data_IF_124184558636
#
_entry.id   IF_124184558636
#
_cell.length_a   1.000
_cell.length_b   1.000
_cell.length_c   1.000
_cell.angle_alpha   90.00
_cell.angle_beta   90.00
_cell.angle_gamma   90.00
#
_symmetry.space_group_name_H-M   'P 1'
#
loop_
_entity.id
_entity.type
_entity.pdbx_description
1 polymer ?
#
# COMPACT_ATOMS: atom_id res chain seq x y z
N UNK A 1 33.89 26.44 5.86
CA UNK A 1 32.37 27.19 6.53
C UNK A 1 31.30 26.40 6.12
N UNK A 2 30.52 25.72 7.05
CA UNK A 2 29.37 25.39 6.58
C UNK A 2 28.55 26.83 5.64
N UNK A 3 27.90 26.63 4.41
CA UNK A 3 27.63 27.39 3.39
C UNK A 3 26.03 28.45 3.98
N UNK A 4 26.17 29.28 4.08
CA UNK A 4 24.95 30.06 4.53
C UNK A 4 23.42 29.99 3.67
N UNK A 5 22.84 30.39 4.49
CA UNK A 5 21.35 29.66 3.72
C UNK A 5 20.69 31.17 2.67
N UNK A 6 20.95 30.84 1.35
CA UNK A 6 20.78 31.69 0.23
C UNK A 6 19.49 32.65 0.88
N UNK A 7 17.99 32.10 1.46
CA UNK A 7 17.28 32.74 1.53
C UNK A 7 17.50 34.16 2.65
N UNK A 8 17.54 33.74 3.77
CA UNK A 8 18.23 34.40 4.82
C UNK A 8 19.13 35.23 5.06
N UNK A 9 19.84 34.35 4.60
CA UNK A 9 21.46 35.06 4.95
C UNK A 9 22.49 34.89 6.52
N UNK A 10 21.01 34.48 6.92
CA UNK A 10 21.75 34.68 8.65
C UNK A 10 21.56 33.29 9.19
N UNK A 11 21.03 32.26 8.81
CA UNK A 11 21.34 31.02 9.57
C UNK A 11 22.50 29.93 8.27
N UNK A 12 22.38 29.13 9.04
CA UNK A 12 23.62 27.75 8.44
C UNK A 12 22.62 26.89 7.25
N UNK A 13 23.26 26.89 6.00
CA UNK A 13 21.87 26.08 4.85
C UNK A 13 22.38 24.76 5.69
N UNK A 14 21.20 24.10 5.29
CA UNK A 14 20.99 22.45 6.52
C UNK A 14 20.60 21.57 4.98
N UNK A 15 20.18 22.21 3.81
CA UNK A 15 19.27 21.69 2.88
C UNK A 15 19.78 22.16 1.38
N UNK A 16 20.13 21.34 0.59
CA UNK A 16 20.56 21.71 -0.74
C UNK A 16 19.82 21.35 -1.47
N UNK A 17 19.01 22.22 -2.45
CA UNK A 17 18.13 22.04 -3.81
C UNK A 17 19.01 22.76 -4.94
N UNK A 18 19.64 21.52 -5.67
CA UNK A 18 20.38 21.63 -6.98
C UNK A 18 19.74 21.98 -8.29
N UNK A 19 18.11 21.61 -8.49
CA UNK A 19 17.53 21.72 -9.57
C UNK A 19 17.10 23.64 -9.22
N UNK A 20 16.84 23.80 -8.41
CA UNK A 20 16.62 25.07 -8.01
C UNK A 20 18.00 26.81 -7.85
N UNK A 21 18.90 25.65 -7.29
CA UNK A 21 20.32 26.73 -7.18
C UNK A 21 20.16 27.23 -5.92
N UNK A 22 19.70 26.49 -4.66
CA UNK A 22 19.11 26.82 -3.55
C UNK A 22 19.79 26.54 -2.31
N UNK A 23 20.36 26.81 -1.11
CA UNK A 23 20.60 26.31 -0.17
C UNK A 23 19.83 26.66 0.88
N UNK A 24 18.90 26.27 1.64
CA UNK A 24 18.04 26.75 2.85
C UNK A 24 18.46 26.46 3.75
N UNK A 25 18.10 27.11 5.09
CA UNK A 25 18.30 26.43 6.46
C UNK A 25 16.83 25.39 6.90
N UNK A 26 16.93 25.28 7.74
CA UNK A 26 15.51 24.35 8.22
C UNK A 26 14.01 25.17 7.92
N UNK A 27 14.24 26.46 8.62
CA UNK A 27 12.88 27.67 8.40
C UNK A 27 12.80 27.53 7.15
N UNK A 28 13.94 28.29 6.07
CA UNK A 28 13.78 29.07 4.93
C UNK A 28 12.97 27.47 3.75
N UNK A 29 13.54 26.78 4.38
CA UNK A 29 13.17 25.32 3.41
C UNK A 29 11.59 25.10 4.09
N UNK A 30 10.75 25.10 5.22
CA UNK A 30 9.56 24.82 5.42
C UNK A 30 8.66 25.94 4.48
N UNK A 31 9.27 27.01 4.77
CA UNK A 31 8.33 28.10 4.00
C UNK A 31 8.67 27.68 2.26
N UNK A 32 9.61 27.75 2.04
CA UNK A 32 9.33 27.06 0.08
C UNK A 32 8.84 25.80 0.16
N UNK A 33 8.97 24.98 0.70
CA UNK A 33 7.74 24.04 0.78
C UNK A 33 6.75 24.01 0.64
N UNK A 34 5.88 24.35 1.82
CA UNK A 34 4.94 25.04 1.39
C UNK A 34 4.27 26.29 0.55
N UNK A 35 5.00 26.69 0.15
CA UNK A 35 5.01 27.83 -0.96
C UNK A 35 4.67 27.09 -2.33
N UNK A 36 6.04 26.34 -2.35
CA UNK A 36 5.18 25.05 -3.45
C UNK A 36 4.12 24.70 -3.39
N UNK A 37 3.97 24.00 -2.57
CA UNK A 37 2.18 23.20 -2.49
C UNK A 37 1.07 24.67 -2.85
N UNK A 38 1.21 26.10 -2.22
CA UNK A 38 0.06 26.75 -2.68
C UNK A 38 0.26 27.25 -4.18
N UNK A 39 1.64 27.31 -4.53
CA UNK A 39 2.20 27.71 -6.35
C UNK A 39 1.28 26.14 -7.03
N UNK A 40 1.14 24.91 -6.78
CA UNK A 40 0.95 24.00 -7.28
C UNK A 40 -0.28 23.90 -7.20
N UNK A 41 -1.26 24.26 -6.09
CA UNK A 41 -2.86 24.60 -6.04
C UNK A 41 -3.27 25.29 -6.99
N UNK A 42 -2.93 26.32 -6.70
CA UNK A 42 -3.23 27.60 -7.38
C UNK A 42 -2.99 27.74 -9.25
N UNK A 43 -1.91 27.04 -9.68
CA UNK A 43 -1.44 27.00 -10.68
C UNK A 43 -2.36 25.74 -11.64
N UNK A 44 -2.80 25.28 -10.89
CA UNK A 44 -3.85 23.65 -11.60
C UNK A 44 -4.83 23.69 -10.87
N UNK A 45 -5.53 25.00 -10.34
CA UNK A 45 -6.78 25.47 -9.73
C UNK A 45 -7.39 24.36 -8.93
N UNK A 46 -6.73 23.43 -8.56
CA UNK A 46 -7.03 22.41 -7.32
C UNK A 46 -8.45 22.19 -6.64
N UNK A 47 -8.43 23.29 -5.92
CA UNK A 47 -9.35 23.59 -5.31
C UNK A 47 -9.66 25.32 -4.65
N UNK A 48 -10.79 25.71 -4.27
CA UNK A 48 -11.01 26.80 -3.56
C UNK A 48 -10.97 27.29 -2.22
N UNK A 49 -11.21 28.54 -1.69
CA UNK A 49 -10.80 28.44 -0.57
C UNK A 49 -11.78 28.13 0.18
N UNK A 50 -13.06 28.18 -0.20
CA UNK A 50 -14.61 27.76 0.48
C UNK A 50 -14.47 26.76 0.30
N UNK A 51 -13.84 25.33 -0.59
CA UNK A 51 -13.97 24.37 -0.91
C UNK A 51 -13.83 23.46 0.38
N UNK A 52 -14.90 22.51 0.66
CA UNK A 52 -13.96 20.99 1.48
C UNK A 52 -13.48 20.39 1.14
N UNK A 53 -12.38 20.32 1.20
CA UNK A 53 -11.11 19.50 0.82
C UNK A 53 -10.80 18.04 1.67
N UNK A 54 -11.17 16.85 1.55
CA UNK A 54 -10.80 15.31 1.58
C UNK A 54 -9.48 15.16 1.81
N UNK A 55 -8.42 15.05 2.45
CA UNK A 55 -6.85 14.67 2.44
C UNK A 55 -6.69 13.01 2.74
N UNK A 56 -6.58 12.23 1.15
CA UNK A 56 -6.42 11.06 1.87
C UNK A 56 -4.91 10.28 2.44
N UNK A 57 -4.95 10.07 3.84
CA UNK A 57 -4.07 9.82 4.54
C UNK A 57 -3.33 8.41 5.15
N UNK A 58 -2.31 8.15 4.88
CA UNK A 58 -1.90 6.53 4.84
C UNK A 58 -1.41 6.42 6.07
N UNK A 59 -0.75 7.68 6.98
CA UNK A 59 0.48 7.10 8.37
C UNK A 59 1.68 7.05 7.56
N UNK A 60 2.08 7.71 6.19
CA UNK A 60 3.17 7.18 5.61
C UNK A 60 3.77 9.19 5.40
N UNK A 61 4.97 9.23 5.10
CA UNK A 61 5.71 10.84 5.48
C UNK A 61 4.76 11.21 4.13
N UNK A 62 4.48 10.85 2.83
CA UNK A 62 3.90 11.92 1.81
C UNK A 62 2.68 12.44 1.88
N UNK A 63 1.64 11.60 2.61
CA UNK A 63 0.34 11.38 2.54
C UNK A 63 0.18 12.39 3.99
N UNK A 64 1.18 12.47 5.17
CA UNK A 64 1.13 13.29 6.27
C UNK A 64 1.60 14.79 5.77
N UNK A 65 2.52 14.82 4.95
CA UNK A 65 3.74 15.99 5.05
C UNK A 65 2.18 16.80 3.83
N UNK A 66 1.06 16.06 3.27
CA UNK A 66 0.92 16.71 2.19
C UNK A 66 -0.58 17.60 3.13
N UNK A 67 -1.18 16.79 4.25
CA UNK A 67 -2.27 17.53 4.92
C UNK A 67 -1.57 18.48 5.32
N UNK A 68 -0.15 18.27 5.96
CA UNK A 68 0.22 19.66 7.32
C UNK A 68 0.39 20.74 5.92
N UNK A 69 1.04 20.34 4.97
CA UNK A 69 1.28 21.34 4.05
C UNK A 69 0.58 22.15 3.52
N UNK A 70 -0.65 21.30 3.24
CA UNK A 70 -1.95 22.39 2.71
C UNK A 70 -2.30 23.02 4.16
N UNK A 71 -2.43 22.83 4.95
CA UNK A 71 -2.72 23.23 6.29
C UNK A 71 -2.01 24.48 6.12
N UNK A 72 -0.79 24.58 6.23
CA UNK A 72 0.09 25.60 6.60
C UNK A 72 -0.14 26.60 5.07
N UNK A 73 -0.41 25.83 4.14
CA UNK A 73 -0.36 26.87 2.56
C UNK A 73 -1.72 27.62 2.52
N UNK A 74 -2.86 26.81 3.13
CA UNK A 74 -4.06 27.50 3.47
C UNK A 74 -5.02 27.38 4.54
N UNK A 75 -4.36 28.03 5.59
CA UNK A 75 -5.32 27.85 6.46
C UNK A 75 -6.85 28.29 7.41
N UNK A 76 -7.34 28.99 6.22
CA UNK A 76 -8.49 29.31 6.17
C UNK A 76 -9.40 28.26 5.04
N UNK A 77 -8.87 27.11 4.87
CA UNK A 77 -9.79 26.49 3.76
C UNK A 77 -9.96 25.05 4.71
N UNK A 78 -11.11 24.51 4.29
CA UNK A 78 -11.49 23.11 5.43
C UNK A 78 -10.97 22.10 4.73
N UNK A 79 -9.92 21.18 5.39
CA UNK A 79 -9.68 19.98 5.52
C UNK A 79 -10.30 18.86 6.24
N UNK A 80 -10.39 17.60 5.81
CA UNK A 80 -11.06 16.72 6.27
C UNK A 80 -9.98 15.46 6.14
N UNK A 81 -9.16 14.79 7.26
CA UNK A 81 -8.47 13.60 7.27
C UNK A 81 -9.05 12.34 6.69
N UNK A 82 -8.98 11.74 5.93
CA UNK A 82 -9.70 10.19 5.35
C UNK A 82 -8.79 9.53 5.35
N UNK A 83 -8.74 8.42 6.31
CA UNK A 83 -8.21 7.12 6.88
C UNK A 83 -8.68 6.01 6.10
N UNK A 84 -7.88 5.01 5.88
CA UNK A 84 -8.63 3.79 5.16
C UNK A 84 -7.42 2.85 6.20
N UNK A 85 -8.45 2.16 7.26
CA UNK A 85 -7.86 0.99 8.00
C UNK A 85 -7.66 -0.12 7.22
N UNK A 86 -6.51 -1.04 6.72
CA UNK A 86 -6.54 -2.00 5.87
C UNK A 86 -6.45 -3.48 6.25
N UNK A 87 -6.53 -3.49 8.09
CA UNK A 87 -6.69 -4.47 8.86
C UNK A 87 -5.14 -5.48 8.49
N UNK A 88 -4.05 -4.86 7.93
CA UNK A 88 -2.83 -5.52 8.01
C UNK A 88 -2.39 -5.66 9.67
N UNK A 89 -2.05 -7.03 9.67
CA UNK A 89 -1.75 -6.83 11.01
C UNK A 89 -0.23 -6.24 11.78
N UNK A 90 -0.67 -5.61 13.08
CA UNK A 90 0.91 -4.89 13.02
C UNK A 90 1.72 -3.55 12.51
N UNK A 91 0.81 -3.02 11.24
CA UNK A 91 0.91 -2.08 10.47
C UNK A 91 -0.14 -1.67 10.28
N UNK A 92 -1.06 -1.64 10.05
CA UNK A 92 -2.80 -0.45 10.03
C UNK A 92 -2.69 0.07 11.84
N UNK A 93 -2.16 -0.60 12.48
CA UNK A 93 -2.50 0.38 13.84
C UNK A 93 -1.46 1.15 14.01
N UNK A 94 -0.21 1.11 14.01
CA UNK A 94 0.50 1.81 13.59
C UNK A 94 0.70 2.97 12.69
N UNK A 95 0.00 2.95 11.43
CA UNK A 95 -0.65 3.94 10.77
C UNK A 95 -1.52 4.59 11.43
N UNK A 96 -2.44 4.21 12.00
CA UNK A 96 -3.46 4.96 12.45
C UNK A 96 -3.31 5.81 13.47
N UNK A 97 -2.27 5.27 14.54
CA UNK A 97 -2.04 5.88 15.74
C UNK A 97 -1.00 7.29 15.27
N UNK A 98 -0.57 7.04 14.37
CA UNK A 98 0.49 8.44 13.63
C UNK A 98 -0.58 9.26 12.78
N UNK A 99 -1.88 8.70 12.06
CA UNK A 99 -2.64 9.64 11.41
C UNK A 99 -3.56 10.08 12.52
N UNK A 100 -3.72 9.97 13.88
CA UNK A 100 -4.55 10.06 14.93
C UNK A 100 -3.88 11.58 15.44
N UNK A 101 -2.18 11.53 15.66
CA UNK A 101 -1.29 11.90 16.26
C UNK A 101 -1.28 13.85 15.26
N UNK A 102 -1.67 13.23 14.10
CA UNK A 102 -1.44 14.32 12.87
C UNK A 102 -2.23 15.49 12.96
N UNK A 103 -3.41 14.61 13.18
CA UNK A 103 -5.14 14.69 13.01
C UNK A 103 -4.83 15.94 14.50
N UNK A 104 -5.06 15.55 15.49
CA UNK A 104 -4.80 16.08 17.08
C UNK A 104 -3.89 17.53 16.77
N UNK A 105 -2.61 17.34 16.41
CA UNK A 105 -1.74 18.30 15.91
C UNK A 105 -2.11 19.46 14.97
N UNK A 106 -2.91 18.98 14.39
CA UNK A 106 -3.67 20.40 13.21
C UNK A 106 -5.15 20.58 13.45
N UNK A 107 -5.67 19.64 14.03
CA UNK A 107 -7.08 20.24 14.54
C UNK A 107 -8.03 20.08 13.41
N UNK A 108 -7.91 18.76 12.97
CA UNK A 108 -8.63 18.60 12.16
C UNK A 108 -9.79 17.63 11.99
N UNK A 109 -10.54 17.26 11.46
CA UNK A 109 -12.05 16.54 11.24
C UNK A 109 -11.36 15.27 10.38
N UNK A 110 -11.51 14.19 11.32
CA UNK A 110 -10.68 12.70 10.82
C UNK A 110 -12.25 11.16 10.44
N UNK A 111 -12.31 11.31 9.19
CA UNK A 111 -12.94 9.91 8.74
C UNK A 111 -12.41 9.00 8.73
N UNK A 112 -12.39 7.95 9.17
CA UNK A 112 -11.78 6.42 9.11
C UNK A 112 -12.59 5.53 8.33
N UNK A 113 -12.20 4.63 7.67
CA UNK A 113 -12.93 3.47 7.01
C UNK A 113 -12.13 2.31 7.45
N UNK A 114 -13.04 1.19 8.92
CA UNK A 114 -12.20 0.16 8.69
C UNK A 114 -12.71 -1.00 8.67
N UNK A 115 -11.59 -1.76 7.46
CA UNK A 115 -12.44 -3.10 6.65
C UNK A 115 -12.64 -4.23 7.41
N UNK A 116 -11.70 -4.13 9.00
CA UNK A 116 -12.60 -5.47 9.17
C UNK A 116 -14.13 -5.17 10.01
N UNK A 117 -14.02 -4.11 10.68
CA UNK A 117 -15.60 -3.57 11.38
C UNK A 117 -16.76 -3.82 10.09
N UNK A 118 -15.88 -2.97 9.26
CA UNK A 118 -17.49 -2.19 7.59
C UNK A 118 -17.58 -3.94 6.90
N UNK A 119 -16.48 -4.28 6.87
CA UNK A 119 -16.69 -4.96 5.45
C UNK A 119 -16.40 -7.19 5.71
N UNK A 120 -15.89 -6.87 7.34
CA UNK A 120 -15.46 -8.58 7.87
C UNK A 120 -14.41 -9.00 7.04
N UNK A 121 -13.38 -8.46 6.19
CA UNK A 121 -12.15 -8.96 6.15
C UNK A 121 -11.23 -7.54 6.23
N UNK A 122 -9.90 -8.19 6.40
CA UNK A 122 -8.59 -7.61 5.88
C UNK A 122 -7.78 -7.67 4.49
N UNK A 123 -7.21 -6.91 4.41
CA UNK A 123 -6.53 -6.82 3.60
C UNK A 123 -5.17 -8.16 3.50
N UNK A 124 -5.29 -8.98 4.17
CA UNK A 124 -4.40 -10.00 4.83
C UNK A 124 -5.14 -11.18 4.07
N UNK A 125 -6.51 -11.27 4.29
CA UNK A 125 -7.29 -12.27 3.65
C UNK A 125 -7.48 -12.85 2.63
N UNK A 126 -6.72 -11.70 1.36
CA UNK A 126 -6.54 -12.15 0.16
C UNK A 126 -5.51 -12.76 -0.37
N UNK A 127 -4.76 -13.28 0.81
CA UNK A 127 -3.78 -14.51 0.63
C UNK A 127 -4.33 -15.66 -0.01
N UNK A 128 -5.61 -15.76 0.81
CA UNK A 128 -5.74 -16.95 0.41
C UNK A 128 -7.18 -17.24 -0.93
N UNK A 129 -7.28 -15.71 -1.84
CA UNK A 129 -7.64 -15.70 -2.91
C UNK A 129 -7.00 -16.14 -3.94
N UNK A 130 -7.79 -16.22 -4.99
CA UNK A 130 -6.88 -16.03 -6.50
C UNK A 130 -5.89 -14.33 -6.39
N UNK A 131 -6.11 -14.01 -5.65
CA UNK A 131 -5.28 -12.65 -5.50
C UNK A 131 -3.48 -12.75 -4.90
N UNK A 132 -3.05 -14.30 -4.57
CA UNK A 132 -2.07 -14.28 -3.58
C UNK A 132 -0.98 -13.75 -3.89
N UNK A 133 -0.47 -13.93 -5.09
CA UNK A 133 0.72 -13.12 -5.75
C UNK A 133 0.62 -11.39 -6.37
N UNK A 134 -0.88 -11.26 -5.88
CA UNK A 134 -1.37 -9.90 -6.37
C UNK A 134 -2.06 -9.21 -5.55
N UNK A 135 -1.48 -9.52 -4.29
CA UNK A 135 -2.15 -8.32 -2.92
C UNK A 135 -2.35 -6.84 -3.05
N UNK A 136 -1.31 -6.42 -3.17
CA UNK A 136 -1.01 -4.55 -3.32
C UNK A 136 -1.80 -4.43 -4.56
N UNK A 137 -2.50 -5.35 -5.64
CA UNK A 137 -3.65 -4.96 -6.43
C UNK A 137 -5.11 -4.85 -6.24
N UNK A 138 -5.41 -6.04 -4.91
CA UNK A 138 -6.61 -5.55 -5.04
C UNK A 138 -6.51 -4.59 -3.54
N UNK A 139 -5.76 -4.46 -2.88
CA UNK A 139 -5.28 -3.03 -2.14
C UNK A 139 -5.68 -2.08 -2.39
N UNK A 140 -5.01 -1.79 -3.81
CA UNK A 140 -5.01 -0.78 -4.43
C UNK A 140 -6.40 -0.52 -4.78
N UNK A 141 -7.15 -1.09 -5.41
CA UNK A 141 -8.55 -1.36 -5.94
C UNK A 141 -9.34 -1.35 -4.61
N UNK A 142 -9.15 -1.75 -3.52
CA UNK A 142 -10.35 -1.59 -2.15
C UNK A 142 -10.09 0.43 -2.07
N UNK A 143 -8.83 0.33 -1.61
CA UNK A 143 -8.69 2.03 -1.25
C UNK A 143 -9.27 3.15 -2.17
N UNK A 144 -9.01 2.79 -3.05
CA UNK A 144 -9.42 4.05 -4.65
C UNK A 144 -10.82 3.98 -4.24
N UNK A 145 -11.80 2.67 -3.97
CA UNK A 145 -13.60 2.69 -3.82
C UNK A 145 -13.51 3.62 -2.78
N UNK A 146 -12.92 3.09 -1.76
CA UNK A 146 -13.25 3.35 -0.30
C UNK A 146 -13.22 5.03 0.14
N UNK A 147 -11.98 5.17 -0.59
CA UNK A 147 -11.71 6.93 -0.50
C UNK A 147 -12.91 7.87 -1.17
N UNK A 148 -13.69 7.25 -2.02
CA UNK A 148 -14.75 8.03 -2.60
C UNK A 148 -15.93 8.02 -1.73
N UNK A 149 -15.88 6.40 -0.71
CA UNK A 149 -17.00 6.33 0.35
C UNK A 149 -17.06 7.24 1.41
N UNK A 150 -15.66 7.52 1.79
CA UNK A 150 -15.21 8.62 2.55
C UNK A 150 -15.62 9.86 2.45
N UNK A 151 -15.16 10.44 1.40
CA UNK A 151 -15.27 11.89 0.64
C UNK A 151 -16.32 12.05 0.20
N UNK A 152 -17.54 11.09 0.49
CA UNK A 152 -19.57 11.09 0.09
C UNK A 152 -19.37 11.43 1.30
N UNK A 153 -18.80 10.84 2.74
CA UNK A 153 -19.22 10.81 4.50
C UNK A 153 -18.85 12.10 4.53
N UNK A 154 -17.76 12.31 3.99
CA UNK A 154 -17.09 14.00 4.49
C UNK A 154 -18.04 15.27 4.19
N UNK A 155 -19.06 14.69 2.65
CA UNK A 155 -19.51 15.80 1.74
C UNK A 155 -18.53 15.95 1.29
N UNK A 156 -17.24 15.86 1.26
CA UNK A 156 -16.22 16.59 0.03
C UNK A 156 -16.18 16.38 -1.57
N UNK A 157 -16.18 17.52 -2.30
CA UNK A 157 -16.00 17.52 -3.78
C UNK A 157 -14.46 17.19 -4.44
N UNK A 158 -13.40 17.60 -3.46
CA UNK A 158 -12.17 17.78 -3.37
C UNK A 158 -11.50 16.78 -3.11
N UNK A 159 -10.74 16.06 -3.91
CA UNK A 159 -9.70 14.42 -2.84
C UNK A 159 -8.68 14.75 -3.44
N UNK A 160 -7.28 15.34 -2.49
CA UNK A 160 -6.40 15.30 -2.69
C UNK A 160 -5.29 13.96 -2.05
N UNK A 161 -4.43 13.55 -3.11
CA UNK A 161 -3.33 12.78 -2.73
C UNK A 161 -1.95 13.03 -2.64
N UNK A 162 -1.44 12.03 -2.04
CA UNK A 162 0.23 12.31 -1.43
C UNK A 162 1.04 11.90 -2.59
N UNK A 163 0.15 11.88 -3.62
CA UNK A 163 1.57 11.25 -4.57
C UNK A 163 2.08 12.51 -5.12
N UNK A 164 3.55 12.50 -5.01
CA UNK A 164 4.76 13.07 -5.13
C UNK A 164 5.39 13.01 -7.18
N UNK A 165 6.62 14.09 -7.07
CA UNK A 165 7.37 14.32 -8.26
C UNK A 165 7.91 12.56 -9.01
N UNK A 166 8.30 11.97 -8.31
CA UNK A 166 9.37 10.49 -7.90
C UNK A 166 8.03 9.73 -8.84
N UNK A 167 7.32 9.65 -7.79
CA UNK A 167 5.61 8.63 -8.28
C UNK A 167 5.30 8.89 -9.75
N UNK A 168 5.17 10.08 -9.71
CA UNK A 168 4.48 10.67 -11.15
C UNK A 168 5.47 10.51 -12.01
N UNK A 169 6.48 10.76 -11.84
CA UNK A 169 6.96 10.76 -13.66
C UNK A 169 7.73 9.52 -13.28
N UNK A 170 7.75 8.54 -12.43
CA UNK A 170 8.14 7.36 -12.20
C UNK A 170 7.24 6.08 -13.02
N UNK A 171 5.83 6.32 -12.84
CA UNK A 171 4.62 6.37 -13.28
C UNK A 171 4.09 6.65 -14.73
N UNK A 172 4.96 7.81 -15.09
CA UNK A 172 4.42 7.91 -16.39
C UNK A 172 5.22 7.53 -16.79
N UNK A 173 6.37 7.92 -17.04
CA UNK A 173 7.68 7.28 -18.00
C UNK A 173 7.31 5.42 -18.48
N UNK A 174 6.84 4.57 -16.92
CA UNK A 174 6.45 3.16 -17.10
C UNK A 174 5.53 3.45 -18.08
N UNK A 175 4.67 3.82 -17.77
CA UNK A 175 3.51 4.12 -18.86
C UNK A 175 3.58 4.64 -20.44
N UNK A 176 4.47 4.99 -20.93
CA UNK A 176 4.84 5.75 -22.27
C UNK A 176 5.48 4.37 -22.41
N UNK A 177 6.47 3.67 -21.90
CA UNK A 177 7.25 2.93 -22.94
C UNK A 177 6.56 1.59 -22.93
N UNK A 178 5.64 1.44 -21.93
CA UNK A 178 4.32 0.17 -22.20
C UNK A 178 3.17 0.35 -23.24
N UNK A 179 3.13 1.37 -23.62
CA UNK A 179 2.20 1.99 -24.29
C UNK A 179 0.59 2.19 -23.80
N UNK A 180 0.55 2.41 -22.24
CA UNK A 180 -0.61 2.59 -21.76
C UNK A 180 -1.39 3.64 -21.95
N UNK A 181 -1.44 4.40 -23.01
CA UNK A 181 -1.68 5.48 -23.29
C UNK A 181 -2.79 6.06 -21.95
N UNK A 182 -4.11 5.08 -22.07
CA UNK A 182 -4.93 5.59 -20.76
C UNK A 182 -4.40 5.48 -19.40
N UNK A 183 -3.67 4.82 -18.75
CA UNK A 183 -3.40 5.39 -17.95
C UNK A 183 -2.25 6.37 -17.60
N UNK A 184 -1.70 6.94 -18.59
CA UNK A 184 -0.98 8.01 -18.79
C UNK A 184 -1.64 9.19 -18.44
N UNK A 185 -2.60 9.15 -19.25
CA UNK A 185 -3.41 10.82 -19.54
C UNK A 185 -3.65 10.93 -17.97
N UNK A 186 -4.21 9.89 -17.23
CA UNK A 186 -5.06 9.95 -15.93
C UNK A 186 -3.88 10.30 -14.63
N UNK A 187 -2.68 10.61 -14.97
CA UNK A 187 -1.53 11.25 -14.23
C UNK A 187 -1.69 12.49 -14.02
N UNK A 188 -2.39 13.12 -14.60
CA UNK A 188 -1.99 14.86 -14.70
C UNK A 188 -2.92 15.19 -13.37
N UNK A 189 -2.28 16.71 -12.95
CA UNK A 189 -2.21 16.46 -11.63
C UNK A 189 -4.02 17.37 -11.37
N UNK A 190 -4.82 17.06 -12.09
CA UNK A 190 -6.75 17.02 -11.63
C UNK A 190 -6.82 16.75 -12.64
N UNK A 191 -7.69 15.11 -11.65
CA UNK A 191 -8.41 14.18 -12.51
C UNK A 191 -9.90 14.67 -12.53
N UNK A 192 -10.54 14.84 -13.11
CA UNK A 192 -12.23 15.15 -13.54
C UNK A 192 -12.83 14.25 -13.07
N UNK A 193 -14.11 14.11 -11.96
CA UNK A 193 -14.84 13.29 -11.94
C UNK A 193 -15.64 12.69 -13.23
N UNK A 194 -15.11 11.10 -13.54
CA UNK A 194 -16.35 10.58 -14.68
C UNK A 194 -17.46 10.38 -14.50
N UNK A 195 -18.05 10.43 -13.68
CA UNK A 195 -19.64 10.71 -13.16
C UNK A 195 -20.02 11.30 -11.87
N UNK A 196 -20.87 12.16 -11.91
CA UNK A 196 -21.16 13.31 -10.60
C UNK A 196 -21.09 13.25 -9.57
N UNK A 197 -21.34 11.47 -8.88
CA UNK A 197 -21.12 10.78 -7.89
C UNK A 197 -19.24 11.05 -7.67
N UNK A 198 -18.83 11.42 -8.49
CA UNK A 198 -16.69 11.29 -7.74
C UNK A 198 -16.37 12.49 -7.40
N UNK A 199 -15.57 12.28 -6.92
CA UNK A 199 -14.60 13.58 -6.66
C UNK A 199 -13.32 13.92 -7.22
N UNK A 200 -13.34 15.11 -7.35
CA UNK A 200 -12.19 15.75 -8.41
C UNK A 200 -10.65 15.19 -7.26
N UNK A 201 -10.01 14.66 -8.24
CA UNK A 201 -8.85 14.02 -7.54
C UNK A 201 -7.52 15.17 -7.88
N UNK A 202 -6.86 15.94 -7.31
CA UNK A 202 -5.85 16.52 -7.00
C UNK A 202 -4.17 15.79 -6.34
N UNK A 203 -3.51 16.09 -6.90
CA UNK A 203 -2.07 15.83 -6.41
C UNK A 203 -1.18 17.05 -6.28
N UNK A 204 -0.88 17.61 -5.22
CA UNK A 204 -0.92 18.88 -4.57
C UNK A 204 1.11 18.72 -4.49
N UNK A 205 1.58 17.39 -4.33
CA UNK A 205 2.86 17.39 -4.17
C UNK A 205 3.37 16.69 -5.71
N UNK A 206 2.42 17.01 -6.70
CA UNK A 206 3.24 16.35 -8.38
C UNK A 206 4.31 17.35 -8.65
N UNK A 207 4.99 18.01 -7.55
CA UNK A 207 6.15 19.34 -8.23
C UNK A 207 7.26 19.14 -7.14
N UNK A 208 6.65 17.95 -5.95
CA UNK A 208 7.87 18.17 -4.85
C UNK A 208 8.36 16.16 -4.90
N UNK A 209 9.93 16.72 -4.57
CA UNK A 209 10.02 15.35 -5.05
C UNK A 209 10.27 14.84 -3.15
N UNK A 210 10.45 13.24 -3.32
CA UNK A 210 9.81 12.45 -2.38
C UNK A 210 10.78 12.75 -0.90
N UNK A 211 12.06 12.90 -1.13
CA UNK A 211 13.22 12.88 0.00
C UNK A 211 12.82 14.41 0.22
N UNK A 212 12.38 15.76 -0.34
CA UNK A 212 12.04 16.98 0.64
C UNK A 212 10.54 16.24 1.28
N UNK A 213 9.64 15.71 0.87
CA UNK A 213 8.51 15.24 1.61
C UNK A 213 9.39 14.82 3.38
N UNK A 214 10.44 13.63 2.98
CA UNK A 214 10.80 13.17 4.46
C UNK A 214 11.39 14.71 5.10
N UNK A 215 12.50 15.17 4.63
CA UNK A 215 13.07 16.50 5.01
C UNK A 215 11.45 17.34 5.91
N UNK A 216 10.61 17.48 5.06
CA UNK A 216 9.55 18.45 5.38
C UNK A 216 9.39 17.87 6.56
N UNK A 217 8.71 16.47 6.79
CA UNK A 217 8.44 15.65 7.95
C UNK A 217 8.95 16.19 9.31
N UNK A 218 10.30 15.89 8.87
CA UNK A 218 11.57 15.93 9.85
C UNK A 218 11.90 17.25 10.93
N UNK A 219 11.78 18.33 9.69
CA UNK A 219 12.11 20.12 9.97
C UNK A 219 10.49 20.32 10.91
N UNK A 220 9.32 19.69 10.93
CA UNK A 220 8.47 20.23 10.84
C UNK A 220 7.83 19.07 12.01
N UNK A 221 8.27 18.30 12.92
CA UNK A 221 7.92 17.44 13.71
C UNK A 221 7.07 16.47 13.40
N UNK A 222 6.70 16.30 11.85
CA UNK A 222 5.37 15.33 11.84
C UNK A 222 5.46 13.83 11.71
N UNK A 223 4.31 13.52 13.03
CA UNK A 223 4.16 12.04 12.74
C UNK A 223 4.25 11.37 11.62
N UNK A 224 4.87 10.46 11.16
CA UNK A 224 4.39 9.04 10.49
C UNK A 224 5.15 8.12 10.59
N UNK A 225 4.50 6.88 10.15
CA UNK A 225 4.98 5.40 9.62
C UNK A 225 5.94 5.42 9.67
N UNK A 226 7.28 4.64 10.46
CA UNK A 226 8.87 3.74 10.07
C UNK A 226 8.72 2.76 9.54
N UNK A 227 7.48 1.71 9.59
CA UNK A 227 7.34 0.71 8.98
C UNK A 227 7.02 1.11 7.43
N UNK A 228 7.84 -0.36 7.07
CA UNK A 228 7.03 -0.65 5.57
C UNK A 228 6.28 -1.76 5.46
N UNK A 229 5.09 -1.61 4.78
CA UNK A 229 3.66 -2.28 4.82
C UNK A 229 4.71 -4.38 4.11
N UNK A 230 3.98 -4.83 4.89
CA UNK A 230 4.39 -6.32 4.51
C UNK A 230 3.88 -6.51 3.38
N UNK A 231 3.58 -6.76 2.48
CA UNK A 231 3.03 -6.70 0.86
C UNK A 231 3.77 -5.94 -0.07
N UNK A 232 4.56 -4.79 0.76
CA UNK A 232 4.78 -4.14 -0.39
C UNK A 232 6.62 -5.07 -1.26
N UNK A 233 5.96 -4.76 -2.62
CA UNK A 233 6.93 -5.18 -3.09
C UNK A 233 8.40 -4.56 -3.66
N UNK A 234 9.05 -3.75 -3.01
CA UNK A 234 10.06 -3.14 -2.22
C UNK A 234 11.25 -2.91 -3.99
N UNK A 235 11.24 -4.34 -4.19
CA UNK A 235 11.95 -4.74 -5.22
C UNK A 235 11.42 -4.09 -6.79
N UNK A 236 10.80 -3.36 -6.99
CA UNK A 236 9.89 -3.08 -8.21
C UNK A 236 9.88 -1.53 -7.78
N UNK A 237 9.45 -0.84 -7.22
CA UNK A 237 9.47 0.58 -6.43
C UNK A 237 11.21 1.23 -6.60
N UNK A 238 12.40 -0.37 -5.73
CA UNK A 238 13.89 0.44 -5.88
C UNK A 238 14.30 0.82 -7.23
N UNK A 239 13.97 -0.36 -7.80
CA UNK A 239 14.01 -0.09 -9.52
C UNK A 239 13.85 1.32 -10.28
N UNK A 240 12.56 1.42 -10.11
CA UNK A 240 12.42 2.49 -10.53
C UNK A 240 12.83 4.04 -10.01
N UNK A 241 13.50 4.10 -8.27
CA UNK A 241 14.21 5.19 -8.37
C UNK A 241 15.39 5.22 -8.56
N UNK A 242 15.97 3.75 -8.61
CA UNK A 242 17.69 3.48 -9.01
C UNK A 242 17.43 4.14 -10.52
N UNK A 243 16.58 3.82 -11.71
CA UNK A 243 16.06 4.63 -12.96
C UNK A 243 16.32 5.69 -13.01
N UNK A 244 15.40 6.80 -12.49
CA UNK A 244 14.95 8.07 -12.19
C UNK A 244 16.46 8.74 -11.50
N UNK A 245 17.02 8.01 -10.50
CA UNK A 245 18.43 8.32 -9.85
C UNK A 245 19.47 8.57 -11.28
N UNK A 246 19.53 7.77 -11.58
CA UNK A 246 20.44 7.22 -13.25
C UNK A 246 20.40 8.46 -13.96
N UNK A 247 19.74 8.46 -14.48
CA UNK A 247 18.52 9.61 -15.55
C UNK A 247 18.69 10.91 -15.02
N UNK A 248 19.37 10.96 -13.76
CA UNK A 248 18.96 12.82 -13.27
C UNK A 248 20.39 12.97 -12.66
N UNK A 249 21.42 11.92 -13.10
CA UNK A 249 23.07 12.26 -12.76
C UNK A 249 23.41 13.31 -12.67
N UNK A 250 23.06 13.86 -14.28
CA UNK A 250 23.82 14.72 -14.72
C UNK A 250 22.78 16.18 -15.26
N UNK A 251 21.88 15.82 -15.13
CA UNK A 251 20.85 17.35 -14.75
C UNK A 251 19.81 17.06 -13.38
N UNK A 252 20.01 17.70 -12.70
CA UNK A 252 19.24 18.41 -11.49
C UNK A 252 17.74 18.35 -11.64
N UNK A 253 17.30 18.68 -13.12
CA UNK A 253 16.17 19.27 -13.27
C UNK A 253 15.78 18.13 -14.30
N UNK A 254 15.83 16.69 -14.42
CA UNK A 254 15.59 15.93 -15.31
C UNK A 254 13.94 15.52 -14.67
N UNK A 255 13.56 15.49 -13.84
CA UNK A 255 12.65 14.70 -13.07
C UNK A 255 11.47 16.04 -13.08
N UNK A 256 11.10 17.34 -13.29
CA UNK A 256 10.60 18.36 -13.94
C UNK A 256 10.79 18.80 -15.31
N UNK A 257 11.98 18.27 -16.06
CA UNK A 257 11.68 18.57 -17.57
C UNK A 257 10.82 17.19 -17.81
N UNK A 258 10.32 15.86 -17.53
CA UNK A 258 10.00 15.03 -17.57
C UNK A 258 8.46 15.17 -17.40
N UNK A 259 7.94 15.76 -16.56
CA UNK A 259 6.86 16.53 -15.45
C UNK A 259 6.46 17.27 -16.67
N UNK A 260 6.94 18.07 -16.70
CA UNK A 260 6.78 19.12 -17.82
C UNK A 260 6.38 19.22 -19.41
N UNK A 261 7.31 17.90 -19.86
CA UNK A 261 7.09 17.41 -21.13
C UNK A 261 5.71 16.50 -21.13
N UNK A 262 5.79 15.20 -20.26
CA UNK A 262 4.19 14.61 -20.25
C UNK A 262 3.48 15.42 -20.17
N UNK A 263 2.98 16.52 -19.35
CA UNK A 263 1.73 17.51 -19.07
C UNK A 263 1.78 18.10 -20.30
N UNK A 264 2.61 18.96 -21.21
CA UNK A 264 2.16 19.24 -22.26
C UNK A 264 1.67 17.85 -23.31
N UNK A 265 2.10 16.49 -23.59
CA UNK A 265 1.79 15.64 -23.87
C UNK A 265 0.53 14.78 -23.86
N UNK A 266 0.17 14.89 -22.41
CA UNK A 266 -1.56 14.61 -21.73
C UNK A 266 -2.39 15.06 -22.96
N UNK A 267 -2.91 16.45 -22.87
CA UNK A 267 -3.83 16.83 -23.93
C UNK A 267 -3.85 16.43 -25.22
N UNK A 268 -2.90 16.22 -25.98
CA UNK A 268 -2.26 15.27 -27.52
C UNK A 268 -3.14 14.00 -27.35
N UNK A 269 -2.48 13.18 -26.33
CA UNK A 269 -3.23 11.89 -26.10
C UNK A 269 -4.44 11.65 -25.55
N UNK A 270 -4.94 12.43 -24.84
CA UNK A 270 -6.55 12.52 -24.16
C UNK A 270 -7.80 12.68 -25.49
N UNK A 271 -6.88 13.39 -26.49
CA UNK A 271 -7.86 13.68 -28.08
C UNK A 271 -8.32 12.25 -28.94
N UNK A 272 -7.10 11.39 -28.40
CA UNK A 272 -7.07 10.00 -29.41
C UNK A 272 -7.36 9.03 -28.43
N UNK A 273 -7.59 9.17 -26.83
CA UNK A 273 -8.26 7.97 -26.20
C UNK A 273 -9.72 7.85 -26.32
N UNK A 274 -10.33 6.77 -26.58
CA UNK A 274 -11.56 6.69 -26.36
C UNK A 274 -12.13 6.54 -24.66
N UNK A 275 -13.24 7.10 -24.44
CA UNK A 275 -13.35 7.42 -23.04
C UNK A 275 -13.75 6.31 -22.19
N UNK A 276 -13.53 5.51 -21.75
CA UNK A 276 -14.50 4.39 -21.06
C UNK A 276 -16.03 4.46 -21.00
N UNK A 277 -16.69 3.58 -21.99
CA UNK A 277 -18.24 3.59 -21.08
C UNK A 277 -18.76 3.50 -19.71
N UNK A 278 -18.91 3.94 -18.86
CA UNK A 278 -18.86 4.05 -18.09
C UNK A 278 -20.73 3.73 -17.40
N UNK A 279 -21.12 2.83 -16.74
CA UNK A 279 -22.28 2.54 -15.83
C UNK A 279 -22.11 2.47 -14.30
N UNK A 280 -23.40 2.66 -13.92
CA UNK A 280 -23.24 2.14 -12.49
C UNK A 280 -23.34 1.11 -11.48
N UNK A 281 -22.74 0.58 -11.12
CA UNK A 281 -22.65 -0.60 -10.28
C UNK A 281 -23.96 -1.23 -9.57
N UNK A 282 -24.33 -2.32 -9.85
CA UNK A 282 -25.83 -3.18 -9.51
C UNK A 282 -25.52 -2.98 -8.00
N UNK A 283 -24.04 -3.36 -7.52
CA UNK A 283 -24.52 -3.51 -6.03
C UNK A 283 -24.02 -2.69 -5.10
N UNK A 284 -23.17 -1.42 -5.59
CA UNK A 284 -22.73 -0.33 -4.48
C UNK A 284 -23.33 0.80 -5.58
N UNK A 285 -23.94 0.43 -6.38
CA UNK A 285 -24.26 2.25 -7.06
C UNK A 285 -23.06 3.12 -7.49
N UNK A 286 -21.79 2.64 -7.23
CA UNK A 286 -20.55 3.69 -7.81
C UNK A 286 -20.09 2.99 -9.46
N UNK A 287 -19.22 4.23 -10.17
CA UNK A 287 -19.07 3.69 -11.47
C UNK A 287 -18.04 2.47 -12.12
N UNK A 288 -18.73 1.61 -12.71
CA UNK A 288 -17.91 0.42 -13.26
C UNK A 288 -17.71 0.77 -14.88
N UNK A 289 -16.39 0.11 -15.13
CA UNK A 289 -16.80 -0.22 -16.89
C UNK A 289 -17.67 -1.74 -17.13
N UNK A 290 -18.42 -2.61 -16.06
CA UNK A 290 -18.71 -3.59 -16.42
C UNK A 290 -20.41 -3.56 -14.96
N UNK A 291 -21.02 -4.62 -15.00
CA UNK A 291 -22.15 -4.77 -14.59
C UNK A 291 -21.69 -4.67 -12.69
N UNK A 292 -21.32 -5.23 -12.56
CA UNK A 292 -20.51 -5.47 -10.60
C UNK A 292 -19.12 -5.32 -10.99
N UNK A 293 -18.82 -3.74 -10.20
CA UNK A 293 -17.69 -3.14 -10.06
C UNK A 293 -16.57 -3.99 -9.42
N UNK A 294 -15.18 -3.73 -9.80
CA UNK A 294 -14.12 -4.41 -9.45
C UNK A 294 -13.75 -4.32 -7.89
N UNK A 295 -14.44 -3.44 -7.33
CA UNK A 295 -14.51 -3.33 -5.66
C UNK A 295 -15.32 -4.46 -5.17
N UNK A 296 -16.46 -4.26 -5.65
CA UNK A 296 -17.36 -5.82 -5.36
C UNK A 296 -17.50 -6.70 -5.86
N UNK A 297 -16.67 -7.05 -7.08
CA UNK A 297 -16.48 -8.61 -7.23
C UNK A 297 -15.34 -8.94 -6.11
N UNK A 298 -14.29 -7.79 -6.24
CA UNK A 298 -12.87 -8.56 -4.97
C UNK A 298 -13.65 -8.79 -3.46
N UNK A 299 -14.47 -7.62 -3.04
CA UNK A 299 -15.43 -8.44 -1.60
C UNK A 299 -15.88 -9.51 -2.09
N UNK A 300 -16.31 -10.13 -2.86
CA UNK A 300 -17.48 -11.16 -3.15
C UNK A 300 -16.04 -12.10 -3.03
N UNK A 301 -15.20 -12.61 -3.45
CA UNK A 301 -14.00 -13.11 -3.82
C UNK A 301 -13.69 -13.44 -2.39
N UNK A 302 -13.29 -12.52 -1.70
CA UNK A 302 -12.66 -12.80 -0.40
C UNK A 302 -13.44 -13.21 0.62
N UNK A 303 -14.94 -12.79 0.73
CA UNK A 303 -15.98 -12.74 1.57
C UNK A 303 -15.85 -14.62 1.09
N UNK A 304 -16.39 -14.94 0.15
CA UNK A 304 -16.27 -16.47 -0.55
C UNK A 304 -15.61 -17.30 -0.09
N UNK A 305 -14.42 -16.90 -0.05
CA UNK A 305 -13.04 -17.70 0.76
C UNK A 305 -13.09 -17.63 1.90
N UNK A 306 -13.05 -16.81 2.75
CA UNK A 306 -13.48 -16.59 4.20
C UNK A 306 -15.13 -17.88 4.53
N UNK A 307 -15.94 -17.20 3.71
CA UNK A 307 -17.24 -18.07 4.50
C UNK A 307 -17.40 -19.80 3.84
N UNK A 308 -16.84 -19.73 2.41
CA UNK A 308 -16.36 -21.09 1.98
C UNK A 308 -15.11 -22.09 2.48
N UNK A 309 -15.19 -21.30 3.83
CA UNK A 309 -13.84 -21.75 5.00
C UNK A 309 -13.55 -22.87 4.17
N UNK A 310 -12.37 -23.34 3.67
CA UNK A 310 -12.09 -24.97 2.98
C UNK A 310 -12.34 -25.42 3.93
N UNK A 311 -13.47 -26.44 4.36
CA UNK A 311 -13.42 -27.71 4.56
C UNK A 311 -13.07 -29.19 4.11
N UNK A 312 -11.47 -28.78 4.37
CA UNK A 312 -10.96 -29.82 3.45
C UNK A 312 -11.32 -30.57 1.81
N UNK A 313 -11.77 -29.89 1.13
CA UNK A 313 -11.71 -30.74 -0.15
C UNK A 313 -10.90 -31.06 -1.27
N UNK A 314 -10.49 -32.07 -1.46
CA UNK A 314 -9.21 -32.46 -1.89
C UNK A 314 -9.72 -32.12 -3.17
N UNK A 315 -8.38 -31.33 -3.87
CA UNK A 315 -8.08 -30.42 -5.83
C UNK A 315 -7.70 -31.69 -6.31
N UNK A 316 -7.90 -32.37 -7.24
CA UNK A 316 -6.98 -33.36 -8.49
C UNK A 316 -5.88 -32.14 -9.14
N UNK A 317 -5.02 -32.53 -8.69
CA UNK A 317 -4.03 -32.62 -10.02
C UNK A 317 -3.01 -33.62 -10.51
N UNK A 318 -4.14 -34.13 -11.74
CA UNK A 318 -3.14 -35.34 -12.25
C UNK A 318 -4.63 -36.36 -12.32
N UNK A 319 -3.58 -37.70 -11.39
CA UNK A 319 -4.35 -38.95 -11.11
C UNK A 319 -4.04 -39.49 -9.96
N UNK A 320 -3.69 -38.63 -8.99
CA UNK A 320 -4.14 -38.39 -7.39
C UNK A 320 -4.89 -37.74 -6.63
N UNK A 321 -5.71 -37.86 -5.44
CA UNK A 321 -6.30 -36.77 -4.38
C UNK A 321 -5.00 -36.74 -3.48
N UNK A 322 -4.87 -35.59 -3.58
CA UNK A 322 -3.99 -34.98 -1.96
C UNK A 322 -5.11 -34.27 -1.39
N UNK A 323 -5.00 -34.97 0.22
CA UNK A 323 -5.40 -34.13 1.20
C UNK A 323 -4.17 -32.64 1.41
N UNK A 324 -4.96 -31.22 1.72
CA UNK A 324 -4.40 -30.19 1.62
C UNK A 324 -4.27 -29.93 3.00
N UNK A 325 -3.13 -29.96 4.08
CA UNK A 325 -2.89 -29.18 4.91
C UNK A 325 -2.81 -27.85 5.27
N UNK A 326 -3.20 -27.16 5.72
CA UNK A 326 -3.18 -25.91 6.48
C UNK A 326 -1.45 -25.79 6.29
N UNK A 327 -0.79 -25.03 5.26
CA UNK A 327 0.50 -24.34 5.14
C UNK A 327 1.27 -25.74 5.23
N UNK A 328 0.98 -26.91 4.92
CA UNK A 328 2.14 -27.74 5.46
C UNK A 328 2.71 -28.22 6.54
N UNK A 329 1.91 -28.24 7.74
CA UNK A 329 2.51 -28.84 9.08
C UNK A 329 1.78 -29.65 9.76
N UNK A 330 1.71 -30.43 10.84
CA UNK A 330 1.36 -31.03 11.64
C UNK A 330 1.29 -30.13 13.43
N UNK A 331 0.67 -31.04 14.15
CA UNK A 331 -0.22 -30.30 15.49
C UNK A 331 0.39 -30.76 16.82
N UNK A 332 0.44 -29.89 17.41
CA UNK A 332 0.43 -30.45 19.49
C UNK A 332 -1.03 -30.27 20.18
N UNK A 333 -1.58 -30.69 21.10
CA UNK A 333 -2.82 -31.12 21.65
C UNK A 333 -2.59 -29.85 22.28
N UNK A 334 -3.84 -28.80 22.59
CA UNK A 334 -3.65 -28.15 24.04
C UNK A 334 -5.30 -28.90 24.03
N UNK A 335 -5.85 -27.76 25.43
CA UNK A 335 -7.39 -28.04 25.69
C UNK A 335 -8.20 -27.45 24.50
N UNK A 336 -7.92 -26.38 24.15
CA UNK A 336 -8.08 -25.94 22.51
C UNK A 336 -8.37 -26.51 21.28
N UNK A 337 -7.56 -27.59 21.05
CA UNK A 337 -7.08 -28.40 20.12
C UNK A 337 -5.59 -28.01 19.75
N UNK A 338 -5.13 -28.23 18.15
CA UNK A 338 -4.14 -28.59 17.50
C UNK A 338 -3.18 -27.06 17.85
N UNK A 339 -2.23 -26.60 18.36
CA UNK A 339 -1.35 -25.32 17.97
C UNK A 339 0.06 -25.63 17.14
N UNK A 340 -0.11 -25.00 16.55
CA UNK A 340 1.43 -25.27 15.64
C UNK A 340 2.47 -24.04 15.45
N UNK A 341 3.75 -23.88 15.76
CA UNK A 341 4.63 -23.24 15.39
C UNK A 341 5.25 -22.61 14.14
N UNK A 342 5.96 -21.65 14.41
CA UNK A 342 7.01 -21.00 12.91
C UNK A 342 7.78 -21.68 12.45
N UNK A 343 8.83 -21.79 13.78
CA UNK A 343 9.97 -22.73 12.87
C UNK A 343 10.07 -24.30 14.07
N UNK A 344 10.30 -25.92 13.62
CA UNK A 344 10.69 -26.58 13.51
C UNK A 344 11.31 -27.72 13.16
N UNK A 345 12.52 -28.33 14.22
CA UNK A 345 12.93 -29.48 13.90
C UNK A 345 12.36 -30.60 13.00
N UNK A 346 13.43 -31.26 11.93
CA UNK A 346 12.96 -31.92 11.29
C UNK A 346 12.19 -33.24 12.05
N UNK A 347 12.98 -33.95 12.73
CA UNK A 347 12.30 -35.10 13.50
C UNK A 347 10.51 -34.50 13.97
N UNK A 348 10.42 -33.63 14.05
CA UNK A 348 8.99 -32.87 14.83
C UNK A 348 8.73 -32.71 13.45
N UNK A 349 8.93 -32.99 12.01
CA UNK A 349 7.65 -33.23 10.90
C UNK A 349 7.64 -34.18 10.44
N UNK A 350 8.04 -35.21 11.22
CA UNK A 350 7.57 -36.65 11.20
C UNK A 350 6.75 -37.12 12.08
N UNK A 351 6.57 -36.93 13.13
CA UNK A 351 5.10 -37.05 14.07
C UNK A 351 3.89 -37.27 13.18
N UNK A 352 3.53 -38.09 13.78
CA UNK A 352 3.29 -39.30 14.68
C UNK A 352 4.25 -40.40 14.36
N UNK A 353 4.78 -40.13 13.24
CA UNK A 353 5.79 -41.61 13.33
C UNK A 353 7.50 -40.77 14.19
N UNK A 354 7.97 -41.76 15.19
CA UNK A 354 8.50 -41.54 15.73
C UNK A 354 9.41 -42.91 15.71
N UNK A 355 10.84 -43.26 16.90
CA UNK A 355 11.60 -43.92 16.51
C UNK A 355 11.79 -44.65 18.07
N UNK A 356 11.40 -45.87 18.29
CA UNK A 356 11.09 -46.73 19.52
C UNK A 356 12.80 -47.06 20.00
N UNK A 357 13.26 -46.96 20.91
CA UNK A 357 14.79 -47.07 21.29
C UNK A 357 14.48 -48.41 21.90
N UNK A 358 13.66 -48.73 22.85
CA UNK A 358 13.52 -50.07 23.30
C UNK A 358 13.09 -51.16 21.93
N UNK A 359 12.51 -51.11 20.83
CA UNK A 359 12.01 -51.80 19.67
C UNK A 359 13.10 -51.77 18.43
N UNK A 360 13.69 -50.79 18.82
CA UNK A 360 14.93 -50.67 17.61
C UNK A 360 14.24 -50.13 16.49
N UNK A 361 12.82 -49.96 16.23
CA UNK A 361 12.55 -49.59 15.25
C UNK A 361 11.32 -48.57 14.84
N UNK A 362 11.36 -47.87 13.73
CA UNK A 362 10.13 -46.21 13.36
C UNK A 362 8.83 -47.36 13.78
N UNK A 363 7.95 -46.76 14.77
CA UNK A 363 6.67 -46.91 14.82
C UNK A 363 5.73 -45.45 15.18
N UNK A 364 4.52 -45.16 15.04
CA UNK A 364 3.64 -44.60 15.59
C UNK A 364 3.36 -44.28 17.10
N UNK A 365 3.47 -43.57 16.87
CA UNK A 365 3.36 -42.91 18.59
C UNK A 365 2.03 -43.12 19.05
N UNK A 366 1.43 -44.41 20.82
CA UNK A 366 0.46 -44.36 20.84
C UNK A 366 -0.56 -43.18 21.22
N UNK A 367 0.97 -41.88 22.05
CA UNK A 367 -0.09 -41.06 22.55
C UNK A 367 -0.82 -40.09 21.60
N UNK A 368 -0.70 -40.04 20.34
CA UNK A 368 -1.25 -39.56 19.39
C UNK A 368 -2.78 -39.97 18.94
N UNK A 369 -3.46 -38.81 19.29
CA UNK A 369 -5.21 -39.22 19.30
C UNK A 369 -5.79 -39.90 17.57
N UNK A 370 -4.51 -39.14 16.59
CA UNK A 370 -4.80 -39.56 15.11
C UNK A 370 -4.17 -40.40 14.40
N UNK A 371 -3.77 -41.49 15.38
CA UNK A 371 -2.46 -42.37 14.89
C UNK A 371 -3.06 -43.15 14.04
N UNK A 372 -4.17 -43.31 14.07
CA UNK A 372 -4.69 -44.31 13.22
C UNK A 372 -5.34 -43.85 11.60
N UNK A 373 -5.59 -42.51 11.64
CA UNK A 373 -5.17 -41.88 10.23
C UNK A 373 -3.95 -41.90 9.64
N UNK A 374 -2.69 -42.03 10.22
CA UNK A 374 -1.24 -41.78 9.42
C UNK A 374 -1.39 -42.79 8.83
N UNK A 375 -0.93 -42.78 7.30
CA UNK A 375 -0.40 -43.82 6.43
C UNK A 375 0.74 -43.57 6.26
N UNK A 376 1.90 -44.87 6.35
CA UNK A 376 3.49 -45.09 6.51
C UNK A 376 3.66 -45.09 5.28
N UNK A 377 4.51 -44.20 4.55
CA UNK A 377 5.44 -44.22 3.05
C UNK A 377 6.95 -44.81 3.90
N UNK A 378 7.40 -45.82 2.50
CA UNK A 378 8.47 -46.05 2.71
C UNK A 378 9.74 -45.03 2.72
N UNK A 379 9.46 -43.95 2.38
CA UNK A 379 10.34 -42.73 2.22
C UNK A 379 10.29 -41.65 3.42
N UNK A 380 9.12 -42.26 4.21
CA UNK A 380 9.13 -41.09 5.66
C UNK A 380 9.83 -42.46 6.86
N UNK A 381 9.93 -43.72 6.35
CA UNK A 381 10.76 -44.10 7.57
C UNK A 381 12.16 -44.23 6.81
N UNK A 382 13.14 -43.98 5.78
CA UNK A 382 14.20 -43.69 5.42
C UNK A 382 14.44 -42.40 5.83
N UNK A 383 13.49 -41.36 5.93
CA UNK A 383 13.74 -39.86 6.79
C UNK A 383 14.28 -39.84 8.02
N UNK A 384 13.52 -40.63 8.64
CA UNK A 384 13.24 -40.97 10.31
C UNK A 384 14.48 -41.93 10.48
N UNK A 385 15.19 -42.69 9.96
CA UNK A 385 16.23 -43.25 10.53
C UNK A 385 17.78 -42.75 9.83
N UNK A 386 17.88 -41.55 9.04
CA UNK A 386 18.65 -40.69 8.67
C UNK A 386 19.02 -39.53 9.66
N UNK A 387 17.59 -39.22 10.27
CA UNK A 387 17.69 -38.26 11.41
C UNK A 387 18.66 -39.02 12.43
N UNK A 388 18.25 -40.90 12.49
CA UNK A 388 18.84 -41.26 14.19
C UNK A 388 20.01 -41.79 13.76
N UNK A 389 20.31 -42.03 12.73
CA UNK A 389 22.24 -42.08 12.10
C UNK A 389 23.09 -40.76 12.26
N UNK A 390 22.54 -39.91 12.21
CA UNK A 390 22.62 -37.88 12.32
C UNK A 390 22.81 -37.65 13.83
N UNK A 391 22.40 -38.72 15.06
CA UNK A 391 22.31 -38.74 16.65
C UNK A 391 23.35 -38.80 17.40
N UNK A 392 23.44 -40.43 16.32
CA UNK A 392 24.08 -41.38 16.71
C UNK A 392 26.04 -41.46 16.58
N UNK A 393 26.21 -40.40 15.29
CA UNK A 393 27.54 -39.51 15.02
C UNK A 393 27.70 -38.17 15.76
#
# INVERSE_FOLDING_TARGET
MPATCSRCRSAAAEVNLPYAKLRLCARCFKDFYTNRIRRTVEDFKMFRSDDRVGVAVSGGKDSMALLHGLKEAFPAAEFVALHVDLGIRGYSEHCREKVEELVEMLDVELEVFDLQRELGFSIDDFKDTLYRRKVCSACGTIKRHLFEVLAGRAKTRVLATGHNLDDVVSMMLNNFFNRNWSQLVRLKPVLEPLMPNQTFKVKPLIKTPEDENLLYCLYSEIPFREENCPHAHLGRLRRNRETLEYLSKDNPNFKYQMLRTFLKLIPILEEHIEKPKLRKCEVCGYPSSSQICAFCRRVKIVKEARTSGNKGEPRRDGKKFRLKNKFGRCVFLTDEGCKIYAFRPEGCRLYPLVFDDSLKKPVLDELCPYREEFDIKKSDLERLLRLIEKLET
#
